data_IF_701479915824
#
_entry.id   IF_701479915824
#
_cell.length_a   1.000
_cell.length_b   1.000
_cell.length_c   1.000
_cell.angle_alpha   90.00
_cell.angle_beta   90.00
_cell.angle_gamma   90.00
#
_symmetry.space_group_name_H-M   'P 1'
#
loop_
_entity.id
_entity.type
_entity.pdbx_description
1 polymer ?
#
# COMPACT_ATOMS: atom_id res chain seq x y z
N UNK A 1 -0.43 -19.84 5.03
CA UNK A 1 -0.51 -19.42 5.91
C UNK A 1 -2.09 -18.90 5.65
N UNK A 2 -2.94 -18.66 6.96
CA UNK A 2 -4.06 -17.99 6.81
C UNK A 2 -3.92 -16.44 7.19
N UNK A 3 -4.79 -15.81 6.40
CA UNK A 3 -4.54 -14.07 7.03
C UNK A 3 -3.64 -13.45 8.44
N UNK A 4 -4.49 -14.16 9.26
CA UNK A 4 -4.00 -14.09 10.88
C UNK A 4 -2.79 -14.43 11.09
N UNK A 5 -2.09 -15.57 10.64
CA UNK A 5 -0.97 -15.74 11.17
C UNK A 5 0.40 -15.50 10.00
N UNK A 6 0.18 -14.72 8.68
CA UNK A 6 0.88 -13.40 8.17
C UNK A 6 1.01 -12.02 8.90
N UNK A 7 -0.18 -11.72 9.41
CA UNK A 7 -0.43 -10.55 10.26
C UNK A 7 0.22 -10.89 11.23
N UNK A 8 0.07 -11.87 12.23
CA UNK A 8 1.36 -12.23 13.22
C UNK A 8 2.93 -12.00 13.08
N UNK A 9 3.44 -12.72 11.76
CA UNK A 9 4.58 -12.43 11.25
C UNK A 9 4.88 -11.44 10.57
N UNK A 10 4.34 -10.68 9.91
CA UNK A 10 4.91 -9.48 9.15
C UNK A 10 4.21 -8.43 9.30
N UNK A 11 2.91 -8.19 10.03
CA UNK A 11 2.75 -7.02 11.04
C UNK A 11 1.49 -6.56 10.06
N UNK A 12 0.63 -5.51 10.47
CA UNK A 12 -0.33 -4.70 10.00
C UNK A 12 -0.05 -3.21 8.67
N UNK A 13 0.77 -3.95 8.05
CA UNK A 13 1.60 -2.76 6.92
C UNK A 13 0.43 -2.81 5.99
N UNK A 14 -0.77 -1.65 5.49
CA UNK A 14 -1.68 -1.74 4.86
C UNK A 14 -1.50 -0.76 3.80
N UNK A 15 -0.55 0.23 3.84
CA UNK A 15 -0.73 1.75 2.66
C UNK A 15 0.84 1.69 2.31
N UNK A 16 1.72 1.56 1.25
CA UNK A 16 2.43 1.65 0.37
C UNK A 16 2.80 3.02 -0.82
N UNK A 17 3.07 3.71 -0.77
CA UNK A 17 3.07 4.84 -2.14
C UNK A 17 3.47 4.14 -3.22
N UNK A 18 2.97 4.17 -4.58
CA UNK A 18 1.65 4.88 -4.84
C UNK A 18 0.21 4.32 -4.50
N UNK A 19 0.18 3.19 -4.43
CA UNK A 19 -1.02 2.59 -4.36
C UNK A 19 -2.12 3.07 -3.79
N UNK A 20 -3.33 2.68 -4.45
CA UNK A 20 -4.62 3.51 -3.40
C UNK A 20 -4.90 2.78 -1.86
N UNK A 21 -5.66 3.68 -1.34
CA UNK A 21 -5.73 3.02 -0.09
C UNK A 21 -6.45 2.09 0.22
N UNK A 22 -5.60 0.87 1.24
CA UNK A 22 -6.14 -0.80 1.05
C UNK A 22 -7.56 -0.98 1.37
N UNK A 23 -8.39 0.03 2.72
CA UNK A 23 -9.52 -0.03 2.51
C UNK A 23 -10.65 -0.20 1.07
N UNK A 24 -9.98 0.33 -0.09
CA UNK A 24 -10.82 0.14 -1.10
C UNK A 24 -10.48 -1.61 -1.74
N UNK A 25 -9.35 -1.96 -1.80
CA UNK A 25 -9.03 -3.04 -2.80
C UNK A 25 -9.07 -4.10 -1.91
N UNK A 26 -9.26 -4.31 -0.03
CA UNK A 26 -8.96 -4.95 0.82
C UNK A 26 -7.89 -6.26 0.32
N UNK A 27 -6.85 -5.99 0.29
CA UNK A 27 -6.09 -6.95 -0.84
C UNK A 27 -4.98 -8.11 0.70
N UNK A 28 -5.40 -9.02 0.15
CA UNK A 28 -4.52 -10.15 1.01
C UNK A 28 -3.01 -10.59 0.96
N UNK A 29 -2.42 -9.57 0.19
CA UNK A 29 -1.08 -9.98 -0.48
C UNK A 29 -0.12 -9.12 1.01
N UNK A 30 0.92 -10.29 1.13
CA UNK A 30 2.00 -9.41 2.01
C UNK A 30 3.25 -8.73 1.07
N UNK A 31 3.64 -7.76 1.02
CA UNK A 31 4.49 -6.62 0.97
C UNK A 31 5.64 -6.18 1.59
N UNK A 32 6.86 -6.70 1.45
CA UNK A 32 8.00 -6.36 2.23
C UNK A 32 8.50 -5.23 1.39
N UNK A 33 8.36 -4.05 1.93
CA UNK A 33 8.73 -2.64 1.06
C UNK A 33 10.72 -2.58 0.87
N UNK A 34 11.25 -1.94 -0.01
CA UNK A 34 12.17 -2.02 -0.24
C UNK A 34 12.66 -0.77 0.68
N UNK A 35 14.07 -0.92 0.88
CA UNK A 35 15.15 0.02 2.04
C UNK A 35 14.47 1.55 1.23
N UNK A 36 14.34 2.00 0.27
CA UNK A 36 13.79 2.90 0.01
C UNK A 36 12.33 3.44 -0.19
N UNK A 37 11.39 2.10 -0.61
CA UNK A 37 9.81 2.62 0.12
C UNK A 37 9.38 3.72 0.89
N UNK A 38 8.46 4.26 0.69
CA UNK A 38 8.54 5.40 1.39
C UNK A 38 6.94 5.13 1.83
N UNK A 39 5.93 5.72 2.94
CA UNK A 39 4.98 5.59 3.50
C UNK A 39 3.67 6.80 2.59
N UNK A 40 2.76 6.11 2.23
CA UNK A 40 1.82 6.75 1.83
C UNK A 40 1.53 8.32 2.13
N UNK A 41 1.23 9.31 1.67
CA UNK A 41 1.10 10.51 2.25
C UNK A 41 2.40 11.41 2.87
N UNK A 42 3.45 10.65 2.89
CA UNK A 42 4.69 10.87 3.55
C UNK A 42 6.42 10.98 2.58
N UNK A 43 6.15 10.58 1.58
CA UNK A 43 6.91 10.35 0.49
C UNK A 43 6.78 11.01 -0.96
N UNK A 44 8.12 11.45 -1.22
CA UNK A 44 8.08 12.20 -2.35
C UNK A 44 7.02 11.25 -4.07
N UNK A 45 6.50 10.84 -3.96
CA UNK A 45 5.54 10.13 -4.90
C UNK A 45 4.58 11.38 -5.09
N UNK A 46 3.28 11.32 -5.86
CA UNK A 46 2.47 11.94 -6.71
C UNK A 46 1.79 10.92 -7.09
N UNK A 47 0.39 11.15 -6.66
CA UNK A 47 -0.67 10.01 -7.41
C UNK A 47 -0.81 11.79 -8.86
N UNK A 48 -0.65 10.79 -10.09
CA UNK A 48 -1.01 11.66 -11.01
C UNK A 48 -2.25 11.44 -12.20
N UNK A 49 -3.18 11.62 -11.26
CA UNK A 49 -4.76 11.33 -12.01
C UNK A 49 -4.86 12.37 -12.36
N UNK A 50 -4.60 12.67 -13.91
CA UNK A 50 -5.32 13.19 -14.70
C UNK A 50 -6.95 13.53 -14.91
N UNK A 51 -7.35 14.52 -15.27
CA UNK A 51 -9.14 14.86 -14.74
C UNK A 51 -8.90 14.54 -16.77
N UNK A 52 -10.19 14.18 -16.63
CA UNK A 52 -10.51 13.51 -18.14
C UNK A 52 -10.71 14.76 -18.80
N UNK A 53 -10.36 15.08 -19.84
CA UNK A 53 -10.53 16.27 -20.74
C UNK A 53 -11.73 15.72 -21.00
N UNK A 54 -12.80 16.85 -21.08
CA UNK A 54 -14.47 17.11 -21.43
C UNK A 54 -14.17 17.71 -23.03
#
# INVERSE_FOLDING_TARGET
GELSELRAKYGNAMDVEPLPASWMTQPAVVVTPHKHAQASGKGTGRILNLAEEL
#
